data_IF_408234869417
#
_entry.id   IF_408234869417
#
_cell.length_a   1.000
_cell.length_b   1.000
_cell.length_c   1.000
_cell.angle_alpha   90.00
_cell.angle_beta   90.00
_cell.angle_gamma   90.00
#
_symmetry.space_group_name_H-M   'P 1'
#
loop_
_entity.id
_entity.type
_entity.pdbx_description
1 polymer ?
#
# COMPACT_ATOMS: atom_id res chain seq x y z
N UNK A 1 74.05 -14.49 42.44
CA UNK A 1 73.95 -13.87 41.03
C UNK A 1 73.97 -14.99 40.26
N UNK A 2 72.94 -15.55 39.89
CA UNK A 2 72.63 -16.05 38.16
C UNK A 2 71.39 -16.19 37.67
N UNK A 3 71.02 -15.09 37.00
CA UNK A 3 70.00 -15.02 35.76
C UNK A 3 69.04 -15.99 36.16
N UNK A 4 67.98 -14.95 36.61
CA UNK A 4 65.82 -15.06 35.82
C UNK A 4 66.11 -14.41 34.49
N UNK A 5 66.07 -15.00 33.55
CA UNK A 5 65.74 -14.45 32.30
C UNK A 5 64.52 -16.01 31.25
N UNK A 6 63.08 -15.89 31.51
CA UNK A 6 62.69 -16.53 30.72
C UNK A 6 62.55 -15.93 29.37
N UNK A 7 62.80 -16.89 28.59
CA UNK A 7 62.36 -16.90 27.26
C UNK A 7 61.25 -17.38 26.53
N UNK A 8 60.53 -15.81 26.87
CA UNK A 8 59.09 -15.55 26.06
C UNK A 8 59.29 -15.22 25.16
N UNK A 9 59.39 -16.41 23.63
CA UNK A 9 60.14 -15.92 23.08
C UNK A 9 58.92 -15.03 21.46
N UNK A 10 58.67 -13.79 21.33
CA UNK A 10 58.35 -12.97 20.53
C UNK A 10 56.71 -13.47 19.20
N UNK A 11 57.01 -14.63 19.32
CA UNK A 11 56.37 -15.08 18.20
C UNK A 11 55.02 -15.62 18.49
N UNK A 12 55.20 -16.60 20.05
CA UNK A 12 53.67 -16.99 20.98
C UNK A 12 52.98 -15.74 21.20
N UNK A 13 53.37 -14.54 21.83
CA UNK A 13 52.54 -13.07 22.55
C UNK A 13 52.04 -12.84 21.06
N UNK A 14 52.50 -12.66 19.72
CA UNK A 14 51.78 -12.07 18.31
C UNK A 14 50.62 -13.23 17.62
N UNK A 15 50.87 -14.79 17.84
CA UNK A 15 50.23 -15.91 18.10
C UNK A 15 48.88 -15.59 18.86
N UNK A 16 48.95 -15.47 19.96
CA UNK A 16 48.19 -15.38 20.88
C UNK A 16 47.17 -13.91 20.54
N UNK A 17 47.77 -13.24 20.33
CA UNK A 17 47.04 -11.59 19.97
C UNK A 17 46.05 -12.01 18.80
N UNK A 18 46.46 -12.68 17.89
CA UNK A 18 45.83 -13.06 16.73
C UNK A 18 44.71 -13.98 16.76
N UNK A 19 44.76 -14.71 17.48
CA UNK A 19 43.41 -15.85 18.01
C UNK A 19 42.77 -14.81 19.18
N UNK A 20 43.14 -13.63 19.81
CA UNK A 20 42.22 -13.37 20.48
C UNK A 20 41.51 -12.51 19.59
N UNK A 21 42.30 -11.39 18.69
CA UNK A 21 41.45 -10.85 18.05
C UNK A 21 40.38 -11.51 16.93
N UNK A 22 40.66 -12.70 16.33
CA UNK A 22 39.63 -13.56 15.80
C UNK A 22 38.63 -13.81 16.46
N UNK A 23 38.67 -14.05 17.53
CA UNK A 23 37.84 -15.01 18.21
C UNK A 23 36.79 -13.53 18.68
N UNK A 24 37.31 -12.75 18.94
CA UNK A 24 36.80 -11.18 19.35
C UNK A 24 35.68 -11.01 17.88
N UNK A 25 36.16 -11.08 16.79
CA UNK A 25 35.50 -10.97 15.24
C UNK A 25 34.74 -11.66 15.23
N UNK A 26 34.88 -12.88 15.17
CA UNK A 26 34.09 -13.85 15.22
C UNK A 26 32.64 -13.41 16.09
N UNK A 27 32.69 -13.58 17.42
CA UNK A 27 32.08 -13.08 18.29
C UNK A 27 30.93 -12.11 17.89
N UNK A 28 31.51 -11.01 17.23
CA UNK A 28 31.11 -9.52 17.16
C UNK A 28 30.07 -10.02 15.60
N UNK A 29 31.14 -10.83 14.86
CA UNK A 29 30.03 -11.08 13.55
C UNK A 29 28.52 -11.74 13.70
N UNK A 30 28.48 -12.84 14.72
CA UNK A 30 27.37 -13.42 14.91
C UNK A 30 26.40 -13.07 15.70
N UNK A 31 26.72 -11.82 16.72
CA UNK A 31 25.98 -11.18 17.38
C UNK A 31 25.08 -10.16 15.95
N UNK A 32 26.37 -9.21 15.41
CA UNK A 32 25.56 -8.30 14.01
C UNK A 32 24.29 -9.28 13.96
N UNK A 33 25.02 -10.93 13.12
CA UNK A 33 23.53 -11.27 12.28
C UNK A 33 22.70 -12.11 13.14
N UNK A 34 22.77 -11.90 14.46
CA UNK A 34 21.16 -12.56 15.22
C UNK A 34 20.69 -11.19 15.37
N UNK A 35 21.21 -9.66 15.68
CA UNK A 35 20.61 -8.90 15.34
C UNK A 35 19.86 -8.40 13.85
N UNK A 36 20.49 -8.81 13.08
CA UNK A 36 19.49 -8.73 11.64
C UNK A 36 18.48 -10.06 11.23
N UNK A 37 18.74 -10.75 11.52
CA UNK A 37 17.21 -11.76 11.60
C UNK A 37 16.40 -11.74 12.86
N UNK A 38 16.52 -11.33 13.92
CA UNK A 38 15.58 -10.86 14.58
C UNK A 38 16.30 -9.81 15.75
N UNK A 39 15.28 -8.51 15.38
CA UNK A 39 15.89 -7.22 16.31
C UNK A 39 15.65 -7.50 17.68
N UNK A 40 17.16 -6.34 18.27
CA UNK A 40 17.54 -6.88 19.79
C UNK A 40 18.24 -7.91 19.97
N UNK A 41 18.27 -9.14 19.37
CA UNK A 41 18.65 -10.46 20.13
C UNK A 41 20.43 -10.55 19.78
N UNK A 42 20.67 -9.67 19.48
CA UNK A 42 22.33 -9.64 19.24
C UNK A 42 22.58 -8.89 20.40
N UNK A 43 21.68 -8.05 20.84
CA UNK A 43 22.49 -6.98 21.88
C UNK A 43 22.35 -7.75 23.36
N UNK A 44 21.34 -8.68 23.24
CA UNK A 44 21.08 -9.51 24.63
C UNK A 44 22.71 -9.80 25.17
N UNK A 45 23.60 -10.00 24.79
CA UNK A 45 25.12 -10.42 25.23
C UNK A 45 26.14 -9.30 25.06
N UNK A 46 25.37 -8.22 24.78
CA UNK A 46 26.44 -7.14 25.10
C UNK A 46 25.85 -5.76 26.29
N UNK A 47 26.75 -4.59 26.26
CA UNK A 47 26.86 -4.20 27.86
C UNK A 47 24.86 -3.11 27.32
N UNK A 48 24.59 -3.15 26.29
CA UNK A 48 23.12 -2.93 26.03
C UNK A 48 21.84 -3.80 26.27
N UNK A 49 22.08 -4.77 27.20
CA UNK A 49 21.00 -5.78 27.14
C UNK A 49 19.76 -5.18 27.43
N UNK A 50 19.55 -4.53 28.14
CA UNK A 50 18.15 -3.76 28.53
C UNK A 50 17.50 -3.59 27.54
N UNK A 51 18.34 -2.62 26.54
CA UNK A 51 17.38 -2.13 25.06
C UNK A 51 17.17 -3.36 24.48
N UNK A 52 18.19 -4.58 24.48
CA UNK A 52 17.93 -5.41 23.71
C UNK A 52 16.45 -6.53 23.95
N UNK A 53 16.66 -6.30 25.52
CA UNK A 53 15.26 -6.62 26.17
C UNK A 53 13.96 -6.11 25.35
N UNK A 54 14.37 -4.61 25.74
CA UNK A 54 12.81 -4.11 25.41
C UNK A 54 12.40 -4.03 24.08
N UNK A 55 13.27 -4.13 22.68
CA UNK A 55 13.54 -4.38 21.21
C UNK A 55 11.85 -5.33 21.07
N UNK A 56 12.94 -6.71 21.68
CA UNK A 56 12.71 -8.00 22.32
C UNK A 56 11.44 -7.85 22.18
N UNK A 57 10.96 -7.76 23.52
CA UNK A 57 9.52 -7.42 23.84
C UNK A 57 8.82 -6.86 23.01
N UNK A 58 8.89 -6.05 22.43
CA UNK A 58 8.02 -4.81 21.60
C UNK A 58 8.09 -5.62 20.08
N UNK A 59 9.07 -6.29 19.48
CA UNK A 59 8.59 -7.23 18.74
C UNK A 59 7.50 -8.36 18.93
N UNK A 60 7.82 -9.56 20.28
CA UNK A 60 6.73 -10.45 20.30
C UNK A 60 5.59 -9.81 20.77
N UNK A 61 5.32 -8.67 21.36
CA UNK A 61 4.23 -7.82 21.53
C UNK A 61 3.43 -7.63 20.48
N UNK A 62 3.95 -6.89 19.37
CA UNK A 62 3.57 -6.58 18.08
C UNK A 62 3.38 -7.80 17.35
N UNK A 63 4.15 -8.94 17.39
CA UNK A 63 3.07 -10.37 16.74
C UNK A 63 2.42 -10.80 17.14
N UNK A 64 2.21 -10.47 18.89
CA UNK A 64 0.79 -11.16 19.35
C UNK A 64 -0.31 -10.23 18.78
N UNK A 65 -0.31 -9.24 18.87
CA UNK A 65 -1.26 -8.07 18.63
C UNK A 65 -1.37 -8.48 17.21
N UNK A 66 -1.03 -8.45 16.13
CA UNK A 66 -1.30 -8.99 14.76
C UNK A 66 -1.53 -10.57 14.75
N UNK A 67 -1.81 -11.47 15.46
CA UNK A 67 -2.00 -12.77 15.43
C UNK A 67 -3.40 -12.65 16.18
N UNK A 68 -3.68 -12.09 17.66
CA UNK A 68 -4.78 -11.84 18.25
C UNK A 68 -5.90 -10.97 16.89
N UNK A 69 -5.30 -10.07 16.33
CA UNK A 69 -6.20 -9.43 15.29
C UNK A 69 -6.82 -10.29 14.36
N UNK A 70 -5.79 -11.29 14.08
CA UNK A 70 -6.20 -12.29 12.51
C UNK A 70 -6.94 -13.22 12.92
N UNK A 71 -6.79 -13.73 14.31
CA UNK A 71 -7.45 -14.36 14.67
C UNK A 71 -9.25 -14.02 15.20
N UNK A 72 -9.43 -12.82 15.66
CA UNK A 72 -10.58 -11.92 16.05
C UNK A 72 -11.48 -11.43 14.72
N UNK A 73 -10.92 -11.22 14.02
CA UNK A 73 -11.86 -10.49 12.83
C UNK A 73 -11.76 -11.82 11.40
N UNK A 74 -10.73 -12.75 11.50
CA UNK A 74 -10.29 -13.68 10.44
C UNK A 74 -9.24 -13.02 8.96
N UNK A 75 -8.73 -13.80 8.34
CA UNK A 75 -7.43 -13.24 7.92
C UNK A 75 -8.00 -12.37 6.77
N UNK A 76 -8.93 -12.53 5.59
CA UNK A 76 -9.54 -11.83 4.84
C UNK A 76 -9.63 -10.65 5.24
N UNK A 77 -10.66 -10.63 6.35
CA UNK A 77 -11.08 -8.89 7.11
C UNK A 77 -10.35 -8.26 7.63
N UNK A 78 -9.13 -8.71 8.43
CA UNK A 78 -8.31 -8.49 8.74
C UNK A 78 -7.18 -7.45 8.16
N UNK A 79 -6.96 -8.14 6.57
CA UNK A 79 -5.79 -7.76 5.47
C UNK A 79 -7.02 -6.68 4.45
N UNK A 80 -8.40 -6.71 4.26
CA UNK A 80 -8.51 -5.73 3.94
C UNK A 80 -9.13 -4.47 4.83
N UNK A 81 -9.08 -4.42 6.25
CA UNK A 81 -9.16 -2.95 7.16
C UNK A 81 -8.16 -2.32 7.39
N UNK A 82 -7.31 -3.15 6.52
CA UNK A 82 -5.94 -2.13 6.48
C UNK A 82 -5.47 -1.67 5.20
N UNK A 83 -6.17 -2.38 4.03
CA UNK A 83 -5.96 -2.31 2.97
C UNK A 83 -6.77 -1.47 2.15
N UNK A 84 -7.57 -1.32 2.41
CA UNK A 84 -9.03 -0.24 2.23
C UNK A 84 -9.23 1.42 2.94
N UNK A 85 -8.40 1.32 3.97
CA UNK A 85 -7.91 2.18 4.57
C UNK A 85 -7.02 3.48 4.96
N UNK A 86 -6.98 4.97 3.75
CA UNK A 86 -5.88 5.82 4.09
C UNK A 86 -5.37 5.85 5.09
N UNK A 87 -6.04 5.85 6.26
CA UNK A 87 -5.17 6.16 7.73
C UNK A 87 -4.52 4.98 8.06
N UNK A 88 -4.92 3.98 7.67
CA UNK A 88 -4.74 2.71 8.31
C UNK A 88 -2.93 2.38 7.67
N UNK A 89 -3.08 2.64 6.02
CA UNK A 89 -1.89 2.76 5.21
C UNK A 89 -0.96 3.90 5.84
N UNK A 90 -1.65 4.77 6.27
CA UNK A 90 -0.48 5.81 6.70
C UNK A 90 -0.02 5.43 7.88
N UNK A 91 -0.52 4.78 8.98
CA UNK A 91 -0.17 4.42 10.43
C UNK A 91 1.25 3.35 9.95
N UNK A 92 0.63 2.18 8.93
CA UNK A 92 1.26 1.30 8.73
C UNK A 92 3.18 1.54 8.00
N UNK A 93 2.53 2.25 7.37
CA UNK A 93 3.69 3.03 6.76
C UNK A 93 4.75 3.75 7.97
N UNK A 94 4.60 4.68 8.46
CA UNK A 94 4.70 4.99 9.75
C UNK A 94 5.26 4.37 10.76
N UNK A 95 4.54 3.30 11.28
CA UNK A 95 5.27 2.02 11.98
C UNK A 95 6.24 1.76 11.07
N UNK A 96 6.47 0.94 9.84
CA UNK A 96 7.51 0.66 9.08
C UNK A 96 8.81 1.63 9.38
N UNK A 97 8.67 2.75 8.64
CA UNK A 97 9.52 3.79 9.11
C UNK A 97 10.40 3.64 10.65
N UNK A 98 9.59 3.50 10.73
CA UNK A 98 10.15 3.72 12.74
C UNK A 98 10.98 2.36 12.96
N UNK A 99 10.28 1.40 12.86
CA UNK A 99 10.69 0.33 12.98
C UNK A 99 11.86 -0.03 12.30
N UNK A 100 12.08 0.60 11.01
CA UNK A 100 13.08 0.12 9.90
C UNK A 100 14.28 0.92 10.94
N UNK A 101 14.16 2.14 11.36
CA UNK A 101 15.15 2.64 12.07
C UNK A 101 15.49 2.26 13.14
N UNK A 102 14.60 1.95 14.02
CA UNK A 102 15.07 1.19 15.43
C UNK A 102 15.60 -0.35 15.22
N UNK A 103 15.45 -0.93 14.12
CA UNK A 103 16.14 -2.33 13.45
C UNK A 103 17.59 -2.19 13.11
N UNK A 104 17.39 -0.63 12.25
CA UNK A 104 18.87 -0.11 11.76
C UNK A 104 19.71 0.28 12.94
N UNK A 105 19.50 0.81 13.67
CA UNK A 105 20.08 1.65 14.90
C UNK A 105 20.72 0.51 16.00
N UNK A 106 19.72 -0.77 16.52
CA UNK A 106 19.85 -2.07 16.95
C UNK A 106 21.36 -2.80 16.05
N UNK A 107 21.37 -2.44 14.93
CA UNK A 107 22.04 -3.32 13.99
C UNK A 107 23.49 -2.63 14.20
N UNK A 108 23.53 -1.56 14.11
CA UNK A 108 24.71 -0.57 14.75
C UNK A 108 25.00 -0.60 15.85
N UNK A 109 24.25 -0.88 16.71
CA UNK A 109 24.72 -0.36 18.21
C UNK A 109 25.43 -1.93 18.76
N UNK A 110 24.94 -2.85 18.33
CA UNK A 110 25.46 -4.33 18.34
C UNK A 110 27.08 -4.36 17.89
N UNK A 111 27.11 -3.48 16.76
CA UNK A 111 28.64 -3.74 15.96
C UNK A 111 29.38 -2.77 16.90
N UNK A 112 28.64 -1.93 17.66
CA UNK A 112 29.65 -0.84 18.31
C UNK A 112 29.94 -1.46 19.80
N UNK A 113 28.95 -2.28 19.87
CA UNK A 113 28.90 -2.99 21.75
C UNK A 113 29.41 -4.26 21.60
N UNK A 114 30.49 -4.51 20.43
CA UNK A 114 31.37 -5.60 19.91
C UNK A 114 32.42 -5.58 19.67
N UNK A 115 33.06 -4.06 19.25
CA UNK A 115 34.48 -3.82 19.09
C UNK A 115 35.04 -4.07 19.95
N UNK A 116 36.15 -4.89 20.04
CA UNK A 116 37.27 -5.34 20.74
C UNK A 116 38.37 -3.90 20.59
N UNK A 117 39.40 -3.36 21.49
CA UNK A 117 40.40 -2.67 21.36
C UNK A 117 41.53 -3.50 20.44
N UNK A 118 41.70 -4.84 20.69
CA UNK A 118 42.58 -5.98 20.17
C UNK A 118 42.36 -5.77 18.54
N UNK A 119 41.07 -5.39 17.99
CA UNK A 119 40.81 -5.77 16.66
C UNK A 119 42.25 -5.31 15.81
N UNK A 120 42.51 -5.44 14.61
CA UNK A 120 43.46 -4.64 13.62
C UNK A 120 42.35 -3.72 12.52
N UNK A 121 42.96 -3.06 12.25
CA UNK A 121 42.20 -2.00 11.32
C UNK A 121 41.93 -2.93 10.35
N UNK A 122 42.15 -3.32 9.54
CA UNK A 122 41.98 -4.37 8.43
C UNK A 122 40.46 -5.12 9.41
N UNK A 123 40.28 -5.66 10.00
CA UNK A 123 39.26 -6.27 10.92
C UNK A 123 38.22 -5.05 11.22
N UNK A 124 38.39 -4.39 11.48
CA UNK A 124 37.31 -3.21 11.59
C UNK A 124 36.75 -2.79 10.69
N UNK A 125 37.44 -2.46 9.57
CA UNK A 125 37.27 -2.08 8.21
C UNK A 125 35.70 -3.37 7.75
N UNK A 126 36.38 -4.36 7.97
CA UNK A 126 35.65 -5.62 7.60
C UNK A 126 33.88 -5.81 8.29
N UNK A 127 33.74 -5.15 9.75
CA UNK A 127 33.10 -5.33 10.38
C UNK A 127 32.54 -4.38 10.04
N UNK A 128 32.66 -2.85 9.85
CA UNK A 128 32.17 -1.90 9.29
C UNK A 128 31.07 -2.54 8.38
N UNK A 129 31.79 -3.13 7.38
CA UNK A 129 31.08 -3.42 5.49
C UNK A 129 30.21 -4.31 5.96
N UNK A 130 30.25 -5.22 6.86
CA UNK A 130 29.37 -6.20 7.27
C UNK A 130 28.26 -5.56 7.63
N UNK A 131 28.47 -4.65 8.62
CA UNK A 131 27.38 -3.91 9.18
C UNK A 131 26.77 -3.26 8.48
N UNK A 132 27.30 -1.92 7.35
CA UNK A 132 26.70 -1.13 6.47
C UNK A 132 25.78 -2.66 4.91
N UNK A 133 26.43 -3.53 4.85
CA UNK A 133 25.58 -4.74 4.16
C UNK A 133 24.38 -4.94 4.96
N UNK A 134 24.53 -5.05 5.97
CA UNK A 134 23.27 -5.75 6.78
C UNK A 134 22.43 -4.87 7.06
N UNK A 135 22.22 -3.56 7.14
CA UNK A 135 22.16 -2.29 7.09
C UNK A 135 21.13 -2.42 5.92
N UNK A 136 21.43 -2.06 4.85
CA UNK A 136 21.20 -2.29 3.56
C UNK A 136 19.86 -3.27 2.99
N UNK A 137 20.18 -4.79 3.90
CA UNK A 137 19.39 -5.82 3.77
C UNK A 137 18.29 -5.42 4.48
N UNK A 138 17.85 -4.27 5.16
CA UNK A 138 16.52 -3.95 5.91
C UNK A 138 16.03 -2.57 5.36
N UNK A 139 16.89 -1.70 4.78
CA UNK A 139 16.76 -0.27 4.59
C UNK A 139 15.87 -0.23 3.32
N UNK A 140 16.25 -1.53 2.79
CA UNK A 140 15.71 -1.03 0.90
C UNK A 140 14.07 -2.24 1.38
N UNK A 141 13.98 -3.27 1.61
CA UNK A 141 12.95 -3.95 1.46
C UNK A 141 11.23 -2.78 2.47
N UNK A 142 12.05 -1.93 3.59
CA UNK A 142 11.55 -1.13 4.24
C UNK A 142 11.11 0.10 3.44
N UNK A 143 12.19 0.57 2.70
CA UNK A 143 12.12 1.58 2.10
C UNK A 143 10.93 1.05 0.63
N UNK A 144 10.78 0.30 0.45
CA UNK A 144 9.74 -0.18 -0.79
C UNK A 144 8.26 -0.42 -0.04
N UNK A 145 8.06 -1.08 1.12
CA UNK A 145 6.97 -1.04 2.20
C UNK A 145 6.38 0.52 2.32
N UNK A 146 7.30 1.35 2.45
CA UNK A 146 6.84 2.70 3.04
C UNK A 146 6.01 3.18 1.06
N UNK A 147 6.88 3.02 0.01
CA UNK A 147 6.46 3.25 -0.94
C UNK A 147 5.22 2.86 -1.06
N UNK A 148 4.94 1.91 -1.34
CA UNK A 148 4.21 0.75 -1.85
C UNK A 148 2.72 1.36 -1.28
N UNK A 149 3.22 1.83 0.19
CA UNK A 149 1.67 1.76 1.52
C UNK A 149 1.34 3.66 0.29
N UNK A 150 2.43 4.13 0.35
CA UNK A 150 1.82 5.55 0.05
C UNK A 150 1.07 6.15 -1.45
N UNK A 151 1.54 4.91 -2.28
CA UNK A 151 1.43 5.02 -3.72
C UNK A 151 -0.61 4.49 -3.40
N UNK A 152 -0.81 2.79 -2.59
CA UNK A 152 -1.84 2.47 -2.38
C UNK A 152 -3.01 3.41 -1.69
N UNK A 153 -2.25 4.34 -0.79
CA UNK A 153 -2.90 5.37 -0.30
C UNK A 153 -3.33 6.40 -0.94
N UNK A 154 -2.81 6.68 -2.24
CA UNK A 154 -2.59 8.09 -3.42
C UNK A 154 -3.92 7.42 -3.66
N UNK A 155 -4.19 6.04 -4.36
CA UNK A 155 -4.76 5.26 -5.10
C UNK A 155 -6.31 5.38 -4.45
N UNK A 156 -6.81 4.67 -3.21
CA UNK A 156 -7.39 4.72 -2.00
C UNK A 156 -8.13 6.37 -2.05
N UNK A 157 -7.11 6.63 -1.95
CA UNK A 157 -7.60 8.31 -1.52
C UNK A 157 -8.21 8.92 -2.58
N UNK A 158 -7.57 8.35 -4.18
CA UNK A 158 -8.47 9.52 -5.24
C UNK A 158 -9.68 8.96 -5.44
N UNK A 159 -9.57 7.35 -5.93
CA UNK A 159 -11.09 6.54 -5.74
C UNK A 159 -12.19 6.88 -5.11
N UNK A 160 -11.73 7.07 -3.80
CA UNK A 160 -12.94 7.07 -3.19
C UNK A 160 -13.38 8.81 -2.04
N UNK A 161 -11.88 9.44 -2.29
CA UNK A 161 -11.99 11.02 -1.71
C UNK A 161 -12.10 11.65 -2.87
N UNK A 162 -13.31 11.62 -3.76
CA UNK A 162 -13.72 12.57 -4.70
C UNK A 162 -15.03 11.99 -4.76
N UNK A 163 -16.09 13.21 -4.20
CA UNK A 163 -17.26 13.13 -4.35
C UNK A 163 -17.73 13.40 -2.31
N UNK A 164 -17.13 13.92 -1.88
CA UNK A 164 -18.33 14.88 -0.92
C UNK A 164 -18.95 16.11 -2.22
N UNK A 165 -19.71 15.76 -3.07
CA UNK A 165 -20.62 16.88 -3.47
C UNK A 165 -21.64 17.78 -2.32
N UNK A 166 -21.24 18.95 -2.87
CA UNK A 166 -22.19 19.53 -1.84
C UNK A 166 -24.10 18.81 -2.00
N UNK A 167 -24.50 19.21 -0.60
CA UNK A 167 -25.88 18.29 -0.29
C UNK A 167 -26.66 19.31 -1.65
N UNK A 168 -26.84 18.80 -3.25
CA UNK A 168 -27.98 19.57 -3.49
C UNK A 168 -28.87 18.24 -3.99
N UNK A 169 -30.03 18.37 -4.16
CA UNK A 169 -31.18 17.60 -4.33
C UNK A 169 -31.43 16.25 -4.44
N UNK A 170 -32.04 15.57 -3.34
CA UNK A 170 -32.89 14.53 -3.61
C UNK A 170 -33.26 13.98 -4.82
N UNK A 171 -32.33 13.45 -5.12
CA UNK A 171 -32.50 12.03 -5.57
C UNK A 171 -32.17 10.61 -5.54
N UNK A 172 -33.30 9.70 -5.57
CA UNK A 172 -33.07 8.49 -4.77
C UNK A 172 -32.28 7.24 -4.85
N UNK A 173 -30.85 7.81 -5.00
CA UNK A 173 -29.60 6.92 -5.17
C UNK A 173 -29.46 6.59 -3.35
N UNK A 174 -29.51 5.03 -3.82
CA UNK A 174 -29.03 4.57 -2.31
C UNK A 174 -27.58 4.29 -1.82
N UNK A 175 -27.85 5.67 -0.76
CA UNK A 175 -26.20 5.95 -1.16
C UNK A 175 -26.34 4.94 0.63
N UNK A 176 -24.93 4.32 0.29
CA UNK A 176 -24.00 3.35 1.85
C UNK A 176 -24.15 4.21 3.10
N UNK A 177 -24.96 3.68 3.88
CA UNK A 177 -25.14 4.17 5.27
C UNK A 177 -24.12 4.10 5.98
N UNK A 178 -24.05 4.85 7.15
CA UNK A 178 -22.60 5.07 7.60
C UNK A 178 -22.41 3.76 8.94
N UNK A 179 -23.34 2.73 9.20
CA UNK A 179 -23.47 1.79 10.09
C UNK A 179 -22.28 0.71 9.79
N UNK A 180 -22.41 -0.21 10.92
CA UNK A 180 -21.36 -1.55 10.55
C UNK A 180 -21.58 -2.27 9.25
N UNK A 181 -23.11 -2.25 8.56
CA UNK A 181 -23.46 -2.50 7.15
C UNK A 181 -23.58 -1.57 7.06
N UNK A 182 -23.08 -0.61 5.40
CA UNK A 182 -23.36 0.51 5.18
C UNK A 182 -24.30 0.41 3.69
N UNK A 183 -24.66 -1.38 3.73
CA UNK A 183 -26.23 -1.55 3.02
C UNK A 183 -27.50 -2.22 3.58
N UNK A 184 -27.51 -2.34 4.53
CA UNK A 184 -28.69 -2.51 5.55
C UNK A 184 -29.48 -2.07 4.81
N UNK A 185 -30.83 -3.29 4.32
CA UNK A 185 -31.61 -2.48 3.88
C UNK A 185 -31.88 -2.22 2.23
N UNK A 186 -31.03 -1.95 1.73
CA UNK A 186 -30.58 -2.16 0.32
C UNK A 186 -30.67 -3.27 -0.27
N UNK A 187 -31.70 -3.36 -0.87
CA UNK A 187 -31.79 -4.86 -1.83
C UNK A 187 -30.80 -4.60 -3.00
N UNK A 188 -30.50 -3.79 -3.34
CA UNK A 188 -29.78 -3.91 -4.88
C UNK A 188 -29.21 -2.91 -5.04
N UNK A 189 -27.47 -2.57 -5.45
CA UNK A 189 -26.65 -2.14 -5.82
C UNK A 189 -25.92 -1.90 -7.05
N UNK A 190 -26.69 -0.83 -8.14
CA UNK A 190 -26.28 -0.81 -9.80
C UNK A 190 -25.15 0.16 -9.54
N UNK A 191 -24.22 -0.75 -9.99
CA UNK A 191 -22.66 0.64 -10.24
C UNK A 191 -22.88 0.34 -12.13
N UNK A 192 -22.70 1.66 -12.85
CA UNK A 192 -21.97 1.64 -14.15
C UNK A 192 -20.99 2.09 -14.17
N UNK A 193 -20.47 1.04 -15.07
CA UNK A 193 -18.53 0.89 -15.64
C UNK A 193 -18.92 1.24 -16.92
N UNK A 194 -18.03 2.30 -16.92
CA UNK A 194 -17.65 3.32 -17.94
C UNK A 194 -16.30 2.94 -18.56
N UNK A 195 -15.62 2.43 -19.46
CA UNK A 195 -14.36 2.46 -20.24
C UNK A 195 -14.47 3.39 -21.23
N UNK A 196 -13.45 4.15 -21.05
CA UNK A 196 -13.21 5.45 -21.58
C UNK A 196 -11.57 4.80 -21.79
N UNK A 197 -11.69 5.59 -24.05
CA UNK A 197 -10.65 5.37 -24.63
C UNK A 197 -10.15 6.64 -24.87
N UNK A 198 -9.64 7.18 -23.68
CA UNK A 198 -9.00 8.94 -23.48
C UNK A 198 -7.77 9.03 -23.18
N UNK A 199 -6.76 9.34 -23.77
CA UNK A 199 -4.96 9.24 -23.52
C UNK A 199 -4.79 11.33 -23.56
N UNK A 200 -3.86 11.58 -22.83
CA UNK A 200 -3.41 13.25 -22.93
C UNK A 200 -3.30 13.77 -23.73
N UNK A 201 -3.08 13.40 -25.26
CA UNK A 201 -3.15 13.67 -26.74
C UNK A 201 -4.98 14.13 -27.25
N UNK A 202 -5.99 13.60 -26.62
CA UNK A 202 -7.07 13.79 -27.03
C UNK A 202 -8.31 14.52 -26.29
N UNK A 203 -9.16 15.72 -26.94
CA UNK A 203 -10.22 16.12 -26.79
C UNK A 203 -11.43 14.91 -26.72
N UNK A 204 -11.95 14.72 -26.06
CA UNK A 204 -13.10 14.09 -25.84
C UNK A 204 -12.96 12.27 -24.93
N UNK A 205 -13.77 12.21 -24.57
CA UNK A 205 -13.58 10.78 -23.36
C UNK A 205 -14.89 9.90 -24.35
N UNK A 206 -14.53 8.50 -24.69
CA UNK A 206 -15.38 8.00 -25.68
C UNK A 206 -15.62 7.21 -24.66
N UNK A 207 -17.21 6.47 -24.26
CA UNK A 207 -16.88 5.38 -23.24
C UNK A 207 -16.88 3.92 -24.47
N UNK A 208 -16.69 3.52 -24.71
CA UNK A 208 -16.46 1.91 -25.59
C UNK A 208 -17.20 1.38 -24.93
N UNK A 209 -17.28 0.94 -23.79
CA UNK A 209 -17.11 0.23 -22.75
C UNK A 209 -18.65 0.40 -21.71
N UNK A 210 -19.59 -0.13 -21.95
CA UNK A 210 -20.33 0.44 -20.83
C UNK A 210 -21.13 -0.97 -20.22
N UNK A 211 -21.15 -0.71 -19.10
CA UNK A 211 -21.42 -2.50 -17.99
C UNK A 211 -21.66 -1.66 -17.02
N UNK A 212 -23.31 -2.22 -16.32
CA UNK A 212 -24.18 -2.01 -14.91
C UNK A 212 -23.95 -2.97 -14.67
N UNK A 213 -22.91 -3.46 -13.69
CA UNK A 213 -23.08 -4.58 -12.41
C UNK A 213 -24.14 -4.22 -11.47
N UNK A 214 -25.41 -4.90 -11.28
CA UNK A 214 -26.28 -5.23 -10.55
C UNK A 214 -25.95 -6.16 -9.92
N UNK A 215 -25.95 -5.69 -8.16
CA UNK A 215 -25.62 -6.25 -7.23
C UNK A 215 -26.29 -6.68 -5.84
N UNK A 216 -26.70 -7.94 -5.73
CA UNK A 216 -27.49 -7.95 -4.15
C UNK A 216 -26.28 -8.04 -2.71
N UNK A 217 -26.66 -7.00 -2.35
CA UNK A 217 -25.59 -6.85 -1.23
C UNK A 217 -25.75 -7.81 0.01
N UNK A 218 -26.67 -8.64 0.14
CA UNK A 218 -26.90 -9.66 1.27
C UNK A 218 -26.63 -10.78 0.33
N UNK A 219 -26.86 -11.74 -0.49
CA UNK A 219 -26.09 -12.52 -0.99
C UNK A 219 -24.76 -13.01 -1.82
N UNK A 220 -24.39 -11.57 -2.45
CA UNK A 220 -23.44 -11.42 -2.87
C UNK A 220 -23.89 -11.73 -4.98
N UNK A 221 -24.83 -12.06 -5.37
CA UNK A 221 -25.69 -12.29 -6.67
C UNK A 221 -25.07 -11.06 -7.05
N UNK A 222 -24.30 -11.23 -8.17
CA UNK A 222 -23.93 -9.87 -9.55
C UNK A 222 -24.59 -10.81 -10.65
N UNK A 223 -25.35 -9.51 -11.40
CA UNK A 223 -25.76 -9.81 -12.52
C UNK A 223 -25.24 -8.31 -13.56
N UNK A 224 -24.59 -8.66 -14.46
CA UNK A 224 -23.64 -7.63 -15.53
C UNK A 224 -24.60 -7.92 -16.65
N UNK A 225 -25.04 -6.77 -17.17
CA UNK A 225 -25.40 -6.60 -18.06
C UNK A 225 -24.82 -5.49 -19.50
N UNK A 226 -23.83 -5.61 -20.07
CA UNK A 226 -23.59 -4.61 -21.16
C UNK A 226 -24.29 -4.15 -22.15
N UNK A 227 -24.66 -2.24 -22.40
CA UNK A 227 -24.81 -1.88 -23.06
C UNK A 227 -24.02 -1.40 -24.69
N UNK A 228 -24.45 -2.32 -25.85
CA UNK A 228 -23.84 -1.47 -26.73
C UNK A 228 -23.63 -0.06 -26.98
N UNK A 229 -22.19 0.46 -27.44
CA UNK A 229 -22.10 1.58 -27.31
C UNK A 229 -22.48 2.36 -28.74
N UNK A 230 -22.78 1.58 -30.13
CA UNK A 230 -23.87 1.99 -30.85
C UNK A 230 -25.41 1.87 -30.47
N UNK A 231 -26.03 1.92 -29.40
CA UNK A 231 -27.17 2.15 -29.39
C UNK A 231 -27.98 3.47 -29.59
N UNK A 232 -28.67 3.10 -30.53
CA UNK A 232 -29.73 4.67 -31.06
C UNK A 232 -30.76 4.87 -30.51
N UNK A 233 -31.47 5.93 -30.50
CA UNK A 233 -32.54 6.15 -30.25
C UNK A 233 -32.82 6.09 -28.11
N UNK A 234 -31.93 6.28 -27.95
CA UNK A 234 -31.94 5.74 -25.97
C UNK A 234 -32.39 6.96 -25.81
N UNK A 235 -34.00 6.36 -25.15
CA UNK A 235 -34.91 7.00 -24.31
C UNK A 235 -34.27 7.71 -22.80
N UNK A 236 -34.64 8.59 -22.55
CA UNK A 236 -34.94 9.70 -21.40
C UNK A 236 -35.81 9.61 -20.63
N UNK A 237 -35.59 9.86 -19.31
CA UNK A 237 -36.53 9.65 -18.84
C UNK A 237 -37.97 10.79 -18.25
N UNK A 238 -38.97 11.37 -18.60
CA UNK A 238 -39.57 12.54 -19.00
C UNK A 238 -38.94 13.37 -17.83
N UNK A 239 -38.65 13.15 -16.45
CA UNK A 239 -38.20 13.56 -15.62
C UNK A 239 -36.58 14.55 -15.83
N UNK A 240 -35.93 13.90 -17.09
CA UNK A 240 -34.63 14.49 -17.32
C UNK A 240 -34.61 15.26 -18.02
N UNK A 241 -33.87 16.68 -17.71
CA UNK A 241 -33.75 17.42 -18.11
C UNK A 241 -33.29 17.61 -20.01
N UNK A 242 -33.15 15.91 -20.53
CA UNK A 242 -32.38 16.19 -21.85
C UNK A 242 -33.73 15.36 -22.61
N UNK A 243 -35.05 15.32 -21.76
CA UNK A 243 -35.71 14.87 -22.53
C UNK A 243 -36.66 15.86 -23.19
N UNK A 244 -36.45 16.81 -22.71
CA UNK A 244 -37.13 18.62 -23.00
C UNK A 244 -36.44 18.70 -24.49
N UNK A 245 -34.85 18.71 -24.90
CA UNK A 245 -34.18 18.66 -25.91
C UNK A 245 -34.56 17.66 -26.61
N UNK A 246 -34.06 15.94 -26.44
CA UNK A 246 -34.33 15.04 -27.10
C UNK A 246 -36.00 14.12 -26.51
N UNK A 247 -36.70 14.72 -26.79
CA UNK A 247 -38.13 14.18 -26.37
C UNK A 247 -38.80 12.61 -27.29
N UNK A 248 -38.23 12.31 -28.36
CA UNK A 248 -38.11 11.08 -28.74
C UNK A 248 -36.98 9.76 -28.72
N UNK A 249 -36.29 10.54 -27.26
CA UNK A 249 -34.78 10.07 -27.29
C UNK A 249 -33.61 10.49 -27.75
N UNK A 250 -32.62 10.47 -27.76
CA UNK A 250 -31.27 10.63 -28.21
C UNK A 250 -31.11 10.07 -29.73
N UNK A 251 -32.06 10.87 -30.35
CA UNK A 251 -31.91 10.75 -31.76
C UNK A 251 -31.73 12.18 -32.65
N UNK A 252 -30.87 12.39 -33.76
CA UNK A 252 -30.05 13.40 -34.60
C UNK A 252 -29.87 12.97 -35.79
N UNK A 253 -30.07 11.87 -36.35
CA UNK A 253 -29.82 10.95 -37.55
C UNK A 253 -28.37 10.35 -37.49
N UNK A 254 -28.07 9.23 -38.13
CA UNK A 254 -26.50 8.58 -38.14
C UNK A 254 -25.94 9.47 -38.55
N UNK A 255 -24.79 9.23 -38.05
CA UNK A 255 -23.98 8.77 -37.34
C UNK A 255 -23.92 8.94 -36.07
N UNK A 256 -24.16 10.40 -35.66
CA UNK A 256 -24.25 11.33 -34.78
C UNK A 256 -24.81 10.60 -32.99
N UNK A 257 -26.06 9.99 -33.21
CA UNK A 257 -26.55 10.06 -32.00
C UNK A 257 -26.44 8.47 -31.86
N UNK A 258 -26.01 8.01 -31.14
CA UNK A 258 -24.98 6.73 -30.08
C UNK A 258 -25.36 7.38 -29.09
N UNK A 259 -25.29 5.92 -27.94
CA UNK A 259 -25.28 6.03 -26.86
C UNK A 259 -23.95 6.89 -25.97
N UNK A 260 -22.84 5.96 -26.67
CA UNK A 260 -21.95 6.65 -25.90
C UNK A 260 -21.02 8.21 -26.15
N UNK A 261 -22.33 8.83 -27.13
CA UNK A 261 -22.29 10.21 -27.39
C UNK A 261 -22.88 11.25 -26.32
N UNK A 262 -23.97 10.43 -25.66
CA UNK A 262 -24.83 11.46 -24.12
C UNK A 262 -23.88 11.74 -23.33
N UNK A 263 -22.43 10.92 -22.67
CA UNK A 263 -21.31 11.23 -21.95
C UNK A 263 -20.75 12.37 -22.15
N UNK A 264 -20.42 12.68 -23.44
CA UNK A 264 -19.80 13.85 -24.54
C UNK A 264 -20.18 15.16 -24.65
N UNK A 265 -21.55 15.01 -25.00
CA UNK A 265 -22.18 16.10 -25.24
C UNK A 265 -23.53 16.45 -24.75
N UNK A 266 -23.11 17.01 -23.54
CA UNK A 266 -23.86 17.81 -22.44
C UNK A 266 -24.60 19.07 -23.60
N UNK A 267 -24.12 19.41 -24.55
CA UNK A 267 -25.10 20.24 -25.34
C UNK A 267 -25.77 19.86 -26.93
N UNK A 268 -26.78 20.58 -27.23
CA UNK A 268 -27.06 19.88 -29.16
C UNK A 268 -26.07 20.77 -29.80
N UNK A 269 -25.85 19.77 -30.53
CA UNK A 269 -24.81 20.25 -31.51
C UNK A 269 -25.81 20.76 -32.65
N UNK A 270 -25.19 21.99 -33.42
CA UNK A 270 -26.16 22.59 -34.17
C UNK A 270 -27.00 21.07 -35.46
N UNK A 271 -26.52 20.25 -35.92
CA UNK A 271 -26.51 18.89 -36.26
C UNK A 271 -27.91 18.23 -35.94
N UNK A 272 -28.20 18.16 -34.42
CA UNK A 272 -29.12 17.67 -33.94
C UNK A 272 -30.71 18.04 -33.50
N UNK A 273 -30.38 19.62 -33.79
CA UNK A 273 -31.30 20.57 -33.58
C UNK A 273 -31.87 20.63 -34.48
N UNK A 274 -32.04 20.35 -35.75
CA UNK A 274 -32.48 20.70 -37.24
C UNK A 274 -33.27 19.64 -37.20
N UNK A 275 -33.69 18.49 -36.82
CA UNK A 275 -34.72 17.08 -37.09
C UNK A 275 -35.96 17.96 -37.08
N UNK A 276 -36.52 18.41 -37.80
CA UNK A 276 -37.74 18.88 -37.83
C UNK A 276 -39.01 17.27 -38.30
N UNK A 277 -40.00 17.63 -37.46
CA UNK A 277 -41.10 15.93 -37.02
C UNK A 277 -41.19 16.30 -38.92
N UNK A 278 -40.79 14.79 -39.16
CA UNK A 278 -41.75 14.67 -40.87
C UNK A 278 -42.83 13.95 -40.15
N UNK A 279 -44.43 14.37 -40.53
CA UNK A 279 -45.43 13.79 -40.71
C UNK A 279 -45.65 12.71 -40.52
N UNK A 280 -46.43 11.81 -40.05
CA UNK A 280 -46.79 10.57 -40.37
C UNK A 280 -48.41 10.94 -40.47
#
# INVERSE_FOLDING_TARGET
>A
MSDLDGYASPRGERSRRREIAERATRRSATLTLATTIFPGLGLLRTRYKRLGVLVVIGVVLFAMAVIARVVMLGPTKAALSVAVNPNALLAAAAFALVAGLIWVFTIILASLGTRDPSMTRRQRGGLSALTALLCMVVIVPMGTVVNYSLIQRDVVASLFGVQQGTPEEEETNAQPGTGVDPWEGVSRVNMLLLGSDAGDDRIGTRTDSMIVASINPQTGDTLLFSLPRNLENVPFPKTNPLSKIYPQGYNCGPPDCLLNGVWTSPKPTRSCSAVTPTPV
#
